data_IF_736126649818
#
_entry.id   IF_736126649818
#
_cell.length_a   1.000
_cell.length_b   1.000
_cell.length_c   1.000
_cell.angle_alpha   90.00
_cell.angle_beta   90.00
_cell.angle_gamma   90.00
#
_symmetry.space_group_name_H-M   'P 1'
#
loop_
_entity.id
_entity.type
_entity.pdbx_description
1 polymer ?
#
# COMPACT_ATOMS: atom_id res chain seq x y z
N UNK A 1 -23.94 61.07 24.07
CA UNK A 1 -22.17 61.31 24.84
C UNK A 1 -21.21 60.61 23.72
N UNK A 2 -21.11 60.65 23.13
CA UNK A 2 -20.13 61.28 22.37
C UNK A 2 -18.89 60.44 21.96
N UNK A 3 -17.73 60.32 21.04
CA UNK A 3 -17.80 60.73 19.79
C UNK A 3 -16.91 59.81 19.38
N UNK A 4 -16.69 59.03 17.97
CA UNK A 4 -16.17 59.69 16.30
C UNK A 4 -14.64 59.72 16.67
N UNK A 5 -14.33 59.75 14.98
CA UNK A 5 -13.27 59.81 14.67
C UNK A 5 -12.19 58.64 14.04
N UNK A 6 -12.85 58.04 12.83
CA UNK A 6 -12.14 58.34 11.30
C UNK A 6 -10.82 57.94 11.21
N UNK A 7 -10.82 58.05 9.90
CA UNK A 7 -9.82 58.24 8.94
C UNK A 7 -8.54 57.82 8.71
N UNK A 8 -7.73 57.52 7.47
CA UNK A 8 -8.30 57.65 6.54
C UNK A 8 -6.93 57.02 5.47
N UNK A 9 -7.10 56.16 4.41
CA UNK A 9 -6.30 56.35 3.06
C UNK A 9 -5.37 56.92 2.83
N UNK A 10 -4.26 56.22 2.10
CA UNK A 10 -4.00 56.13 0.33
C UNK A 10 -2.82 55.98 0.09
N UNK A 11 -2.71 55.06 -0.64
CA UNK A 11 -1.47 55.03 -1.89
C UNK A 11 -0.07 55.00 -1.72
N UNK A 12 1.18 54.84 -2.59
CA UNK A 12 1.94 54.99 -3.87
C UNK A 12 2.24 53.89 -3.99
N UNK A 13 2.83 54.02 -5.31
CA UNK A 13 3.78 53.13 -6.50
C UNK A 13 4.19 54.22 -7.39
N UNK A 14 5.05 53.45 -8.43
CA UNK A 14 6.29 53.61 -8.97
C UNK A 14 6.94 54.78 -9.08
N UNK A 15 8.14 54.93 -9.74
CA UNK A 15 8.56 53.93 -11.12
C UNK A 15 9.90 53.67 -11.81
N UNK A 16 9.93 52.46 -12.66
CA UNK A 16 10.74 52.95 -14.09
C UNK A 16 11.95 52.96 -13.76
N UNK A 17 13.13 52.47 -14.67
CA UNK A 17 13.40 51.67 -16.13
C UNK A 17 14.58 51.96 -16.52
N UNK A 18 14.67 51.32 -17.62
CA UNK A 18 15.83 51.12 -18.60
C UNK A 18 16.56 49.78 -19.04
N UNK A 19 16.36 49.04 -19.92
CA UNK A 19 16.38 49.13 -20.80
C UNK A 19 17.84 50.28 -21.64
N UNK A 20 18.94 49.35 -22.84
CA UNK A 20 19.95 49.67 -23.58
C UNK A 20 20.30 48.72 -24.78
N UNK A 21 19.52 49.16 -25.85
CA UNK A 21 19.85 48.84 -26.97
C UNK A 21 21.03 49.15 -27.39
N UNK A 22 21.68 48.22 -28.53
CA UNK A 22 22.75 48.83 -29.35
C UNK A 22 22.89 47.42 -30.47
N UNK A 23 21.92 47.86 -31.68
CA UNK A 23 22.42 46.85 -33.08
C UNK A 23 23.16 47.33 -33.68
N UNK A 24 24.15 46.47 -34.56
CA UNK A 24 24.43 46.56 -35.73
C UNK A 24 24.76 45.21 -36.55
N UNK A 25 24.50 45.94 -37.66
CA UNK A 25 24.23 44.49 -39.28
C UNK A 25 25.61 44.37 -39.65
N UNK A 26 26.01 42.98 -40.16
CA UNK A 26 25.78 43.27 -41.54
C UNK A 26 26.47 41.48 -41.62
N UNK A 27 26.22 40.84 -42.75
CA UNK A 27 26.07 39.95 -44.24
C UNK A 27 27.18 39.29 -44.02
N UNK A 28 26.44 37.63 -43.97
CA UNK A 28 26.97 37.19 -44.60
C UNK A 28 28.27 36.12 -45.05
N UNK A 29 28.58 34.97 -44.51
CA UNK A 29 29.33 33.83 -45.26
C UNK A 29 28.67 32.69 -44.66
N UNK A 30 28.32 31.58 -45.63
CA UNK A 30 28.24 29.65 -45.17
C UNK A 30 29.63 28.95 -44.81
N UNK A 31 29.23 28.11 -43.75
CA UNK A 31 30.41 27.50 -43.60
C UNK A 31 30.21 25.99 -42.34
N UNK A 32 29.96 24.96 -43.53
CA UNK A 32 30.42 23.75 -42.18
C UNK A 32 30.03 23.56 -40.56
N UNK A 33 29.08 22.98 -40.04
CA UNK A 33 28.42 22.75 -38.78
C UNK A 33 29.71 21.27 -38.45
N UNK A 34 30.43 20.86 -37.66
CA UNK A 34 30.94 19.50 -37.45
C UNK A 34 30.00 19.48 -36.27
N UNK A 35 29.93 18.21 -36.02
CA UNK A 35 29.28 17.17 -34.88
C UNK A 35 29.32 17.46 -33.44
N UNK A 36 28.76 18.15 -32.70
CA UNK A 36 29.25 18.30 -31.26
C UNK A 36 29.14 17.29 -30.69
N UNK A 37 30.58 16.93 -29.55
CA UNK A 37 30.36 16.06 -28.64
C UNK A 37 29.19 15.93 -27.45
N UNK A 38 28.95 14.96 -27.61
CA UNK A 38 27.56 14.32 -26.40
C UNK A 38 27.58 14.66 -24.97
N UNK A 39 26.52 15.35 -24.01
CA UNK A 39 27.36 15.97 -22.89
C UNK A 39 27.48 14.47 -21.98
N UNK A 40 28.84 14.54 -21.82
CA UNK A 40 29.24 13.29 -20.59
C UNK A 40 28.15 13.38 -19.34
N UNK A 41 27.31 11.90 -19.61
CA UNK A 41 26.68 11.61 -18.41
C UNK A 41 27.70 11.36 -17.03
N UNK A 42 28.21 12.04 -16.40
CA UNK A 42 28.77 11.96 -14.87
C UNK A 42 27.87 10.43 -14.38
N UNK A 43 27.97 9.26 -14.51
CA UNK A 43 27.38 8.12 -13.89
C UNK A 43 28.59 8.16 -13.15
N UNK A 44 28.59 8.53 -11.72
CA UNK A 44 28.65 7.95 -10.62
C UNK A 44 28.77 6.17 -10.64
N UNK A 45 29.47 5.19 -11.35
CA UNK A 45 29.33 4.08 -11.13
C UNK A 45 29.82 3.23 -9.65
N UNK A 46 29.21 2.85 -8.81
CA UNK A 46 29.45 1.88 -7.65
C UNK A 46 30.67 1.11 -7.85
N UNK A 47 31.83 1.00 -7.52
CA UNK A 47 33.28 0.14 -7.26
C UNK A 47 32.68 -1.10 -8.29
N UNK A 48 31.69 -1.33 -7.26
CA UNK A 48 31.35 -3.57 -7.54
C UNK A 48 30.38 -3.36 -9.50
N UNK A 49 30.19 -2.40 -10.04
CA UNK A 49 29.10 -2.16 -10.74
C UNK A 49 30.65 -1.95 -12.09
N UNK A 50 31.99 -1.32 -11.87
CA UNK A 50 32.92 -1.41 -12.51
C UNK A 50 33.29 -2.72 -13.49
N UNK A 51 33.08 -3.08 -15.12
CA UNK A 51 33.15 -3.93 -15.59
C UNK A 51 34.42 -4.97 -15.42
N UNK A 52 34.41 -5.72 -14.49
CA UNK A 52 35.59 -6.51 -14.52
C UNK A 52 35.65 -7.64 -15.78
N UNK A 53 37.16 -7.08 -16.51
CA UNK A 53 37.96 -7.46 -17.62
C UNK A 53 37.67 -9.14 -17.09
N UNK A 54 36.81 -9.79 -16.92
CA UNK A 54 37.26 -11.01 -17.23
C UNK A 54 38.04 -11.58 -18.17
N UNK A 55 38.86 -11.99 -18.10
CA UNK A 55 39.68 -12.82 -19.76
C UNK A 55 38.39 -13.96 -20.28
N UNK A 56 37.97 -13.23 -21.37
CA UNK A 56 36.93 -14.03 -22.07
C UNK A 56 37.86 -15.23 -21.78
N UNK A 57 36.93 -16.74 -21.73
CA UNK A 57 37.07 -17.88 -21.73
C UNK A 57 36.32 -18.54 -23.03
N UNK A 58 36.95 -19.00 -23.80
CA UNK A 58 36.82 -19.32 -25.04
C UNK A 58 35.07 -20.09 -25.30
N UNK A 59 35.23 -20.61 -23.98
CA UNK A 59 33.83 -21.55 -23.67
C UNK A 59 32.82 -20.47 -23.65
N UNK A 60 32.40 -19.30 -23.35
CA UNK A 60 31.58 -18.51 -23.26
C UNK A 60 31.23 -17.54 -24.72
N UNK A 61 32.14 -17.47 -25.44
CA UNK A 61 31.77 -17.14 -27.20
C UNK A 61 31.11 -17.86 -27.70
N UNK A 62 31.42 -19.26 -27.47
CA UNK A 62 29.77 -20.13 -28.21
C UNK A 62 28.57 -19.34 -28.05
N UNK A 63 28.00 -19.49 -26.65
CA UNK A 63 26.92 -18.51 -26.77
C UNK A 63 26.81 -17.22 -26.97
N UNK A 64 27.93 -16.61 -27.51
CA UNK A 64 27.40 -15.25 -27.52
C UNK A 64 27.22 -14.91 -29.19
N UNK A 65 28.17 -16.01 -30.48
CA UNK A 65 27.39 -16.07 -31.24
C UNK A 65 26.04 -16.40 -31.78
N UNK A 66 25.62 -16.87 -30.69
CA UNK A 66 23.83 -17.49 -30.84
C UNK A 66 23.06 -16.42 -29.98
N UNK A 67 23.62 -14.77 -30.02
CA UNK A 67 22.91 -13.30 -29.54
C UNK A 67 21.65 -13.35 -30.46
N UNK A 68 21.42 -13.99 -32.00
CA UNK A 68 20.33 -13.93 -32.65
C UNK A 68 19.46 -15.06 -32.43
N UNK A 69 19.16 -15.61 -31.51
CA UNK A 69 18.88 -16.81 -31.49
C UNK A 69 17.93 -16.46 -29.64
N UNK A 70 18.50 -16.21 -29.19
CA UNK A 70 18.17 -15.50 -27.64
C UNK A 70 17.44 -14.29 -27.61
N UNK A 71 16.06 -15.21 -27.80
CA UNK A 71 14.73 -13.74 -27.38
C UNK A 71 15.43 -12.70 -26.57
N UNK A 72 14.74 -11.75 -26.39
CA UNK A 72 15.20 -10.80 -25.23
C UNK A 72 14.17 -11.20 -24.10
N UNK A 73 14.77 -11.24 -22.85
CA UNK A 73 13.64 -11.45 -21.81
C UNK A 73 12.79 -9.93 -21.84
N UNK A 74 11.31 -10.48 -22.44
CA UNK A 74 10.20 -9.85 -22.86
C UNK A 74 9.93 -9.72 -21.19
N UNK A 75 9.48 -8.29 -20.64
CA UNK A 75 8.87 -8.61 -19.80
C UNK A 75 7.17 -8.47 -19.92
N UNK A 76 6.93 -9.49 -19.68
CA UNK A 76 5.58 -9.55 -19.89
C UNK A 76 4.67 -9.37 -18.55
N UNK A 77 3.74 -8.38 -18.66
CA UNK A 77 3.05 -7.58 -17.95
C UNK A 77 1.29 -8.57 -17.69
N UNK A 78 1.72 -9.67 -16.15
CA UNK A 78 0.54 -10.78 -16.02
C UNK A 78 -0.34 -9.99 -15.11
N UNK A 79 -0.27 -8.23 -15.25
CA UNK A 79 -0.82 -7.80 -13.87
C UNK A 79 -2.52 -7.27 -14.26
N UNK A 80 -2.58 -7.70 -15.77
CA UNK A 80 -3.94 -7.57 -16.34
C UNK A 80 -4.56 -8.22 -17.09
N UNK A 81 -5.22 -9.27 -16.08
CA UNK A 81 -6.80 -9.91 -16.53
C UNK A 81 -7.22 -10.85 -15.96
N UNK A 82 -7.34 -11.28 -14.65
CA UNK A 82 -8.49 -11.89 -14.13
C UNK A 82 -8.21 -13.17 -14.08
N UNK A 83 -7.30 -13.39 -13.27
CA UNK A 83 -6.76 -14.42 -12.48
C UNK A 83 -8.04 -15.20 -11.73
N UNK A 84 -8.93 -15.89 -11.17
CA UNK A 84 -10.29 -16.57 -10.67
C UNK A 84 -9.54 -16.05 -9.66
N UNK A 85 -8.57 -15.97 -9.08
CA UNK A 85 -7.87 -16.31 -7.78
C UNK A 85 -8.14 -14.01 -7.49
N UNK A 86 -7.86 -13.23 -8.28
CA UNK A 86 -7.46 -11.77 -8.06
C UNK A 86 -9.87 -11.91 -7.75
N UNK A 87 -10.37 -12.42 -8.92
CA UNK A 87 -11.69 -12.15 -8.47
C UNK A 87 -12.67 -12.11 -6.98
N UNK A 88 -11.86 -13.22 -6.75
CA UNK A 88 -12.23 -13.53 -5.54
C UNK A 88 -11.87 -12.43 -4.18
N UNK A 89 -11.09 -11.32 -4.64
CA UNK A 89 -11.07 -10.27 -3.55
C UNK A 89 -12.34 -9.45 -3.97
N UNK A 90 -13.22 -9.19 -2.35
CA UNK A 90 -14.01 -8.18 -2.55
C UNK A 90 -13.66 -7.49 -1.49
N UNK A 91 -13.15 -7.11 -0.68
CA UNK A 91 -12.87 -6.55 0.79
C UNK A 91 -11.44 -5.71 0.16
N UNK A 92 -11.84 -4.25 0.35
CA UNK A 92 -11.03 -3.01 0.53
C UNK A 92 -10.10 -2.71 1.41
N UNK A 93 -10.93 -3.04 2.39
CA UNK A 93 -10.25 -2.55 3.87
C UNK A 93 -11.36 -2.77 4.69
N UNK A 94 -10.57 -2.81 5.91
CA UNK A 94 -11.34 -3.34 7.14
C UNK A 94 -11.16 -2.37 8.24
N UNK A 95 -12.03 -1.96 9.41
CA UNK A 95 -12.09 -1.73 10.90
C UNK A 95 -12.38 -2.21 11.73
N UNK A 96 -11.97 -2.04 13.00
CA UNK A 96 -13.05 -2.44 14.48
C UNK A 96 -13.34 -0.61 14.52
N UNK A 97 -14.18 -0.47 14.82
CA UNK A 97 -14.89 0.77 15.45
C UNK A 97 -14.72 1.20 17.05
N UNK A 98 -15.57 -0.02 17.18
CA UNK A 98 -16.02 0.06 18.97
C UNK A 98 -16.09 -1.38 19.24
N UNK A 99 -16.20 -1.89 20.35
CA UNK A 99 -16.71 -2.61 21.42
C UNK A 99 -17.73 -2.58 21.84
N UNK A 100 -18.83 -3.87 22.06
CA UNK A 100 -20.48 -3.66 23.43
C UNK A 100 -20.27 -4.78 24.37
N UNK A 101 -19.93 -4.50 25.32
CA UNK A 101 -19.52 -5.52 26.56
C UNK A 101 -21.41 -5.52 26.81
N UNK A 102 -21.51 -7.46 26.37
CA UNK A 102 -23.28 -7.94 26.46
C UNK A 102 -23.24 -8.35 28.17
N UNK A 103 -23.45 -8.19 28.84
CA UNK A 103 -24.03 -8.59 30.23
C UNK A 103 -24.97 -9.75 30.42
N UNK A 104 -24.56 -10.72 30.98
CA UNK A 104 -25.36 -12.09 31.07
C UNK A 104 -26.09 -12.06 31.84
N UNK A 105 -27.55 -12.99 32.32
CA UNK A 105 -28.67 -12.70 32.76
C UNK A 105 -28.63 -12.47 34.71
N UNK A 106 -27.35 -12.50 34.90
CA UNK A 106 -26.84 -12.50 36.34
C UNK A 106 -25.78 -11.29 35.91
N UNK A 107 -25.87 -10.39 37.19
CA UNK A 107 -24.57 -9.84 37.21
C UNK A 107 -23.16 -10.10 37.44
N UNK A 108 -22.08 -10.44 36.59
CA UNK A 108 -21.12 -10.60 36.66
C UNK A 108 -20.65 -12.09 36.19
N UNK A 109 -22.17 -12.34 35.74
CA UNK A 109 -21.89 -14.04 35.03
C UNK A 109 -22.10 -13.60 33.87
N UNK A 110 -21.44 -14.62 32.91
CA UNK A 110 -21.51 -14.68 31.15
C UNK A 110 -21.12 -13.38 30.84
N UNK A 111 -21.07 -12.62 31.23
CA UNK A 111 -20.44 -11.08 30.03
C UNK A 111 -19.41 -11.82 29.01
N UNK A 112 -19.69 -11.27 28.03
CA UNK A 112 -18.78 -11.19 26.92
C UNK A 112 -18.71 -10.06 26.09
N UNK A 113 -17.49 -9.69 25.25
CA UNK A 113 -17.25 -8.39 24.37
C UNK A 113 -17.58 -8.56 23.26
N UNK A 114 -18.29 -8.09 22.54
CA UNK A 114 -18.76 -7.96 21.16
C UNK A 114 -17.71 -6.85 20.13
N UNK A 115 -17.22 -7.41 19.18
CA UNK A 115 -16.12 -6.28 18.25
C UNK A 115 -17.41 -5.96 17.10
N UNK A 116 -17.18 -4.86 16.83
CA UNK A 116 -17.71 -4.02 15.32
C UNK A 116 -17.02 -4.39 14.14
N UNK A 117 -17.20 -4.39 13.42
CA UNK A 117 -15.98 -4.83 12.32
C UNK A 117 -16.69 -3.49 11.63
N UNK A 118 -16.03 -2.91 10.62
CA UNK A 118 -16.75 -2.08 9.21
C UNK A 118 -15.86 -2.45 8.26
N UNK A 119 -16.23 -3.51 7.42
CA UNK A 119 -15.17 -3.91 6.03
C UNK A 119 -15.98 -3.25 4.80
N UNK A 120 -15.05 -2.29 3.94
CA UNK A 120 -15.39 -1.72 2.99
C UNK A 120 -15.13 -2.62 1.80
N UNK A 121 -16.39 -2.96 0.94
CA UNK A 121 -16.19 -3.56 -0.06
C UNK A 121 -15.74 -2.82 -1.45
N UNK A 122 -15.47 -3.66 -2.22
CA UNK A 122 -15.28 -2.93 -3.98
C UNK A 122 -16.43 -2.89 -4.32
N UNK A 123 -17.29 -3.22 -4.06
CA UNK A 123 -18.83 -2.69 -4.99
C UNK A 123 -19.39 -1.37 -4.20
N UNK A 124 -19.00 -0.97 -2.90
CA UNK A 124 -18.99 0.68 -3.06
C UNK A 124 -19.60 0.69 -1.58
N UNK A 125 -20.05 -0.31 -1.11
CA UNK A 125 -21.05 -0.55 0.54
C UNK A 125 -19.81 -0.78 1.48
N UNK A 126 -19.99 -0.48 2.68
CA UNK A 126 -19.52 -0.79 4.07
C UNK A 126 -20.25 -2.14 4.45
N UNK A 127 -20.17 -2.79 4.78
CA UNK A 127 -20.25 -4.69 5.37
C UNK A 127 -20.21 -4.04 6.63
N UNK A 128 -21.13 -4.13 7.93
CA UNK A 128 -20.73 -4.21 9.12
C UNK A 128 -21.14 -5.76 9.59
N UNK A 129 -20.01 -6.58 10.35
CA UNK A 129 -20.41 -7.67 10.90
C UNK A 129 -20.04 -7.25 12.85
N UNK A 130 -20.37 -8.18 13.45
CA UNK A 130 -20.48 -7.70 15.02
C UNK A 130 -20.12 -9.70 15.10
N UNK A 131 -18.57 -9.88 16.13
CA UNK A 131 -18.13 -10.76 16.24
C UNK A 131 -17.43 -10.77 17.69
N UNK A 132 -17.92 -11.98 18.49
CA UNK A 132 -16.95 -12.12 19.61
C UNK A 132 -15.45 -12.75 19.46
N UNK A 133 -14.33 -12.50 20.26
CA UNK A 133 -13.18 -13.19 19.96
C UNK A 133 -13.01 -14.50 20.01
N UNK A 134 -14.06 -15.30 20.30
CA UNK A 134 -13.73 -16.62 20.32
C UNK A 134 -14.07 -17.15 18.83
N UNK A 135 -14.58 -16.28 18.00
CA UNK A 135 -15.08 -16.35 16.96
C UNK A 135 -14.36 -15.86 15.99
N UNK A 136 -12.90 -15.47 16.26
CA UNK A 136 -11.61 -15.04 15.48
C UNK A 136 -11.17 -16.40 15.75
N UNK A 137 -11.00 -16.67 16.71
CA UNK A 137 -10.13 -17.95 16.94
C UNK A 137 -10.78 -18.89 16.49
N UNK A 138 -11.57 -19.24 16.71
CA UNK A 138 -12.59 -20.60 15.44
C UNK A 138 -12.19 -20.33 13.93
N UNK A 139 -12.40 -19.20 13.71
CA UNK A 139 -11.79 -19.25 12.28
C UNK A 139 -10.51 -19.10 12.05
N UNK A 140 -9.80 -18.56 12.70
CA UNK A 140 -7.87 -19.00 12.68
C UNK A 140 -7.86 -20.65 12.57
N UNK A 141 -8.57 -21.43 13.24
CA UNK A 141 -8.39 -22.74 13.65
C UNK A 141 -8.70 -23.38 11.81
N UNK A 142 -10.23 -23.07 11.15
CA UNK A 142 -10.29 -23.28 10.45
C UNK A 142 -10.05 -22.91 9.17
N UNK A 143 -8.67 -21.91 9.40
CA UNK A 143 -8.38 -21.44 8.03
C UNK A 143 -6.90 -21.99 7.86
N UNK A 144 -5.94 -22.42 9.09
CA UNK A 144 -5.05 -23.18 9.12
C UNK A 144 -5.32 -24.59 8.77
N UNK A 145 -6.54 -24.96 9.29
CA UNK A 145 -7.01 -26.66 8.81
C UNK A 145 -7.21 -26.56 7.14
N UNK A 146 -8.03 -25.31 6.71
CA UNK A 146 -8.42 -25.68 5.57
C UNK A 146 -7.16 -25.07 4.41
N UNK A 147 -6.17 -24.46 5.09
CA UNK A 147 -4.98 -24.09 4.10
C UNK A 147 -3.68 -24.58 5.29
N UNK A 148 -3.47 -25.46 4.93
CA UNK A 148 -2.13 -26.00 5.80
C UNK A 148 -0.78 -25.44 5.04
N UNK A 149 -1.29 -24.58 3.71
CA UNK A 149 0.72 -24.85 3.02
C UNK A 149 0.85 -22.93 3.01
N UNK A 150 -0.38 -22.47 3.65
CA UNK A 150 -0.55 -20.62 4.13
C UNK A 150 -0.70 -20.30 5.44
N UNK A 151 0.16 -21.25 6.28
CA UNK A 151 0.09 -21.03 7.59
C UNK A 151 0.97 -19.87 7.90
N UNK A 152 1.81 -19.58 7.13
CA UNK A 152 3.08 -18.15 7.69
C UNK A 152 1.84 -16.71 6.79
N UNK A 153 1.07 -17.14 6.52
CA UNK A 153 -0.01 -15.67 6.07
C UNK A 153 -0.93 -16.19 6.94
N UNK A 154 -1.38 -16.56 7.64
CA UNK A 154 -2.85 -16.58 8.69
C UNK A 154 -1.84 -15.79 9.86
N UNK A 155 -2.23 -14.74 10.25
CA UNK A 155 -1.32 -13.91 11.50
C UNK A 155 -1.81 -14.81 12.58
N UNK A 156 -0.64 -14.85 13.96
CA UNK A 156 -1.35 -14.94 15.02
C UNK A 156 -2.28 -14.31 16.10
N UNK A 157 -3.19 -14.58 16.94
CA UNK A 157 -4.05 -13.77 17.51
C UNK A 157 -3.69 -13.68 18.71
N UNK A 158 -4.04 -12.05 19.37
CA UNK A 158 -3.52 -11.55 20.27
C UNK A 158 -4.02 -12.84 21.12
N UNK A 159 -2.95 -12.66 22.42
CA UNK A 159 -2.97 -14.08 23.72
C UNK A 159 -4.79 -14.09 24.37
N UNK A 160 -5.53 -15.25 24.38
CA UNK A 160 -6.09 -15.48 25.01
C UNK A 160 -6.64 -15.42 26.52
N UNK A 161 -6.89 -13.78 27.61
CA UNK A 161 -7.01 -13.89 28.15
C UNK A 161 -8.19 -13.68 29.04
N UNK A 162 -8.24 -13.97 29.92
CA UNK A 162 -9.83 -14.75 30.78
C UNK A 162 -9.53 -13.60 32.34
N UNK A 163 -8.63 -13.15 32.69
CA UNK A 163 -8.66 -12.31 33.81
C UNK A 163 -8.74 -10.74 33.44
N UNK A 164 -7.85 -10.43 32.66
CA UNK A 164 -8.38 -9.19 32.33
C UNK A 164 -9.08 -8.74 31.00
N UNK A 165 -10.17 -9.43 30.53
CA UNK A 165 -11.14 -9.25 29.73
C UNK A 165 -12.01 -8.25 29.53
N UNK A 166 -12.58 -7.68 30.45
CA UNK A 166 -12.95 -6.16 30.15
C UNK A 166 -11.91 -4.98 30.57
N UNK A 167 -10.62 -4.85 31.12
CA UNK A 167 -9.51 -3.96 31.15
C UNK A 167 -9.69 -3.14 29.81
N UNK A 168 -9.52 -1.80 29.38
CA UNK A 168 -10.01 -1.06 28.47
C UNK A 168 -8.74 -0.99 27.52
N UNK A 169 -7.07 -1.06 28.30
CA UNK A 169 -6.06 -1.00 27.99
C UNK A 169 -5.82 -2.76 26.97
N UNK A 170 -6.23 -3.83 27.74
CA UNK A 170 -6.64 -5.01 26.94
C UNK A 170 -7.18 -4.99 25.63
N UNK A 171 -8.53 -4.59 25.45
CA UNK A 171 -9.45 -4.41 24.93
C UNK A 171 -8.51 -3.39 23.63
N UNK A 172 -7.92 -2.29 23.99
CA UNK A 172 -7.24 -1.74 22.61
C UNK A 172 -5.84 -2.64 21.71
N UNK A 173 -5.23 -2.94 23.01
CA UNK A 173 -4.25 -4.28 22.35
C UNK A 173 -4.92 -5.29 21.46
N UNK A 174 -5.82 -5.84 22.05
CA UNK A 174 -6.83 -7.09 21.45
C UNK A 174 -6.95 -6.38 19.82
N UNK A 175 -7.86 -5.13 20.27
CA UNK A 175 -8.74 -4.11 18.73
C UNK A 175 -7.72 -4.25 17.54
N UNK A 176 -6.41 -3.85 17.79
CA UNK A 176 -4.90 -4.05 17.13
C UNK A 176 -4.85 -5.13 16.49
N UNK A 177 -4.70 -5.62 17.32
CA UNK A 177 -4.31 -7.57 16.81
C UNK A 177 -5.61 -7.99 15.93
N UNK A 178 -6.91 -7.60 16.13
CA UNK A 178 -7.86 -7.96 15.48
C UNK A 178 -7.67 -7.41 14.03
N UNK A 179 -8.11 -6.00 13.88
CA UNK A 179 -8.02 -5.36 12.71
C UNK A 179 -6.84 -6.10 11.72
N UNK A 180 -5.38 -6.21 12.51
CA UNK A 180 -4.09 -6.40 11.82
C UNK A 180 -4.63 -8.10 11.29
N UNK A 181 -5.30 -9.07 11.98
CA UNK A 181 -5.84 -9.97 11.52
C UNK A 181 -6.68 -10.18 10.61
N UNK A 182 -7.70 -9.58 10.57
CA UNK A 182 -9.09 -9.07 9.62
C UNK A 182 -8.66 -8.53 7.99
N UNK A 183 -7.37 -7.50 8.44
CA UNK A 183 -6.75 -6.70 7.71
C UNK A 183 -5.96 -7.96 6.38
N UNK A 184 -5.15 -8.94 6.72
CA UNK A 184 -4.33 -10.64 6.65
C UNK A 184 -5.41 -10.92 6.00
N UNK A 185 -6.28 -11.76 6.53
CA UNK A 185 -7.59 -12.41 5.98
C UNK A 185 -7.97 -12.16 4.44
N UNK A 186 -8.94 -10.85 5.22
CA UNK A 186 -9.91 -10.27 3.66
C UNK A 186 -9.11 -9.96 2.83
N UNK A 187 -8.22 -9.41 2.65
CA UNK A 187 -7.10 -8.48 1.64
C UNK A 187 -6.59 -9.56 0.99
N UNK A 188 -6.32 -10.74 1.32
CA UNK A 188 -5.54 -12.11 0.49
C UNK A 188 -6.66 -12.99 -0.52
N UNK A 189 -6.41 -12.98 -1.56
CA UNK A 189 -7.22 -13.59 -2.36
C UNK A 189 -7.33 -14.99 -2.10
N UNK A 190 -5.90 -16.11 -1.77
CA UNK A 190 -6.55 -16.87 -0.91
C UNK A 190 -7.23 -16.95 -0.38
N UNK A 191 -7.73 -16.22 0.96
CA UNK A 191 -8.75 -16.66 2.14
C UNK A 191 -10.09 -16.06 1.47
N UNK A 192 -9.97 -14.92 1.10
CA UNK A 192 -10.90 -14.08 0.80
C UNK A 192 -12.70 -14.54 -0.26
N UNK A 193 -12.01 -15.60 -0.83
CA UNK A 193 -13.01 -16.02 -1.67
C UNK A 193 -13.77 -17.69 -0.64
N UNK A 194 -13.30 -17.79 0.40
CA UNK A 194 -13.20 -19.01 0.96
C UNK A 194 -14.14 -19.40 1.42
N UNK A 195 -15.30 -20.57 1.77
CA UNK A 195 -16.49 -20.80 2.16
C UNK A 195 -16.17 -20.23 4.26
N UNK A 196 -15.03 -21.12 4.49
CA UNK A 196 -14.97 -20.88 6.08
C UNK A 196 -14.98 -19.11 6.27
N UNK A 197 -14.45 -18.38 5.32
CA UNK A 197 -14.73 -16.80 5.72
C UNK A 197 -15.74 -16.09 5.33
N UNK A 198 -16.46 -16.87 4.37
CA UNK A 198 -18.20 -16.48 4.26
C UNK A 198 -18.93 -16.86 5.26
N UNK A 199 -18.59 -17.80 6.11
CA UNK A 199 -19.88 -18.56 6.97
C UNK A 199 -19.18 -17.65 8.65
N UNK A 200 -18.20 -17.13 8.53
CA UNK A 200 -17.69 -16.48 9.44
C UNK A 200 -17.99 -15.19 9.38
N UNK A 201 -18.67 -14.50 8.38
CA UNK A 201 -18.93 -13.18 8.15
C UNK A 201 -20.53 -13.12 7.93
N UNK A 202 -21.17 -14.15 7.84
CA UNK A 202 -22.51 -13.99 7.59
C UNK A 202 -23.36 -15.15 8.83
N UNK A 203 -22.67 -15.45 9.76
CA UNK A 203 -23.11 -16.69 10.72
C UNK A 203 -23.25 -15.46 12.02
#
# INVERSE_FOLDING_TARGET
>A
MESAGSNSESHLRPPSASCHDDGNSNKAQAGAVRPSPRPERNSIVPPYWQRHERNESTLSAASAENLALCQPILLEDHTNEGSEQCKALWAKHVSIDDYVIVSGSAPGLGAYVVWNCTVETLDGGPMKIMKRFSEFDELRQRLVETFPHADGAIPPLPPKSVISRFRPRFLERRKVGLVHFLNCILLNPEFAGSPVLKEFLFS
#
